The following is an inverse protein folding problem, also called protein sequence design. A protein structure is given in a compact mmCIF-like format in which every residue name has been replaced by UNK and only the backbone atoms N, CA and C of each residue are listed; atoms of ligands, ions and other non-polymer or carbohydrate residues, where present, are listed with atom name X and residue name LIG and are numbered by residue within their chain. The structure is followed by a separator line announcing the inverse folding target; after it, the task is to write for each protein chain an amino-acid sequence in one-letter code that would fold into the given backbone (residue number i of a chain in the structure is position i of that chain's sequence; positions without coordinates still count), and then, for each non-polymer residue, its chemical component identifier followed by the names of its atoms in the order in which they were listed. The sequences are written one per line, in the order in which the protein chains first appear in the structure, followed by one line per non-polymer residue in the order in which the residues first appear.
data_IF_415760516178
#
_entry.id   IF_415760516178
#
_cell.length_a   1.000
_cell.length_b   1.000
_cell.length_c   1.000
_cell.angle_alpha   90.00
_cell.angle_beta   90.00
_cell.angle_gamma   90.00
#
_symmetry.space_group_name_H-M   'P 1'
#
loop_
_entity.id
_entity.type
_entity.pdbx_description
1 polymer ?
#
# COMPACT_ATOMS: atom_id res chain seq x y z
N UNK A 1 11.32 24.00 -7.62
CA UNK A 1 10.33 23.99 -6.37
C UNK A 1 9.09 24.84 -6.57
N UNK A 2 7.44 24.67 -6.88
CA UNK A 2 6.81 25.14 -6.64
C UNK A 2 5.88 25.77 -5.90
N UNK A 3 4.99 26.60 -5.42
CA UNK A 3 4.26 26.45 -4.35
C UNK A 3 2.79 26.51 -4.70
N UNK A 4 2.27 25.51 -4.86
CA UNK A 4 1.05 24.80 -5.63
C UNK A 4 0.82 23.65 -4.57
N UNK A 5 -0.44 23.48 -3.83
CA UNK A 5 -0.32 21.93 -3.59
C UNK A 5 -2.23 22.05 -3.46
N UNK A 6 -2.49 20.81 -3.36
CA UNK A 6 -3.91 20.33 -3.57
C UNK A 6 -4.04 19.79 -4.63
N UNK A 7 -5.39 19.81 -5.31
CA UNK A 7 -6.45 18.92 -6.29
C UNK A 7 -5.66 19.85 -7.72
N UNK A 8 -5.37 21.34 -7.48
CA UNK A 8 -4.79 22.31 -8.04
C UNK A 8 -3.33 21.97 -9.00
N UNK A 9 -2.50 21.70 -7.44
CA UNK A 9 -1.20 21.23 -8.08
C UNK A 9 -1.57 19.62 -8.77
N UNK A 10 -2.06 18.89 -8.56
CA UNK A 10 -2.56 17.68 -9.07
C UNK A 10 -3.09 18.03 -10.71
N UNK A 11 -4.02 18.83 -11.13
CA UNK A 11 -4.54 18.95 -12.08
C UNK A 11 -2.98 19.98 -13.34
N UNK A 12 -2.51 20.82 -12.44
CA UNK A 12 -1.29 21.63 -12.95
C UNK A 12 -0.10 20.42 -13.50
N UNK A 13 0.31 19.29 -12.63
CA UNK A 13 1.08 18.66 -12.96
C UNK A 13 0.63 17.74 -14.20
N UNK A 14 -0.72 17.27 -14.08
CA UNK A 14 -1.21 16.53 -15.11
C UNK A 14 -1.16 16.76 -16.37
N UNK A 15 -1.97 17.88 -16.94
CA UNK A 15 -2.44 18.45 -17.86
C UNK A 15 -1.26 19.85 -18.31
N UNK A 16 -0.01 20.21 -17.96
CA UNK A 16 0.84 21.26 -17.66
C UNK A 16 -0.08 22.61 -17.77
N UNK A 17 0.67 23.94 -17.25
CA UNK A 17 0.54 25.14 -17.43
C UNK A 17 1.31 26.24 -17.64
N UNK A 18 1.19 27.02 -18.23
CA UNK A 18 2.19 28.55 -17.99
C UNK A 18 2.91 28.00 -16.76
N UNK A 19 4.16 28.13 -17.24
CA UNK A 19 5.66 27.71 -16.25
C UNK A 19 5.69 26.49 -15.54
N UNK A 20 4.96 25.73 -15.74
CA UNK A 20 4.63 24.04 -14.76
C UNK A 20 4.28 23.05 -16.37
N UNK A 21 5.59 22.41 -16.68
CA UNK A 21 5.22 21.48 -17.34
C UNK A 21 4.37 19.89 -17.48
N UNK A 22 3.57 19.27 -18.16
CA UNK A 22 2.93 18.13 -17.92
C UNK A 22 4.01 17.43 -17.65
N UNK A 23 3.94 15.94 -16.84
CA UNK A 23 4.67 15.05 -16.16
C UNK A 23 3.39 13.51 -16.52
N UNK A 24 4.95 12.61 -16.26
CA UNK A 24 4.46 11.32 -16.85
C UNK A 24 3.45 10.36 -15.33
N UNK A 25 4.23 11.34 -14.17
CA UNK A 25 3.69 10.40 -13.29
C UNK A 25 4.16 11.56 -12.10
N UNK A 26 3.08 11.26 -11.44
CA UNK A 26 2.30 11.94 -9.87
C UNK A 26 2.55 11.25 -8.79
N UNK A 27 3.44 11.22 -7.75
CA UNK A 27 3.69 10.57 -6.71
C UNK A 27 3.74 11.70 -5.38
N UNK A 28 3.43 11.12 -4.49
CA UNK A 28 3.43 12.03 -2.59
C UNK A 28 1.85 11.85 -1.90
N UNK A 29 1.85 12.07 -0.75
CA UNK A 29 0.19 11.65 -0.26
C UNK A 29 0.13 13.00 -0.29
N UNK A 30 -1.58 12.87 0.00
CA UNK A 30 -2.27 14.55 0.57
C UNK A 30 -3.37 13.86 0.91
N UNK A 31 -4.36 15.46 0.82
CA UNK A 31 -5.92 14.88 1.81
C UNK A 31 -6.50 14.87 0.71
N UNK A 32 -7.57 14.13 1.15
CA UNK A 32 -9.54 14.10 0.20
C UNK A 32 -9.54 14.76 -1.29
N UNK A 33 -8.96 15.71 -1.23
CA UNK A 33 -9.30 16.39 -2.29
C UNK A 33 -8.15 16.10 -3.32
N UNK A 34 -6.41 15.59 -2.79
CA UNK A 34 -5.71 15.67 -3.57
C UNK A 34 -5.51 14.09 -4.25
N UNK A 35 -5.98 12.70 -3.43
CA UNK A 35 -6.90 11.49 -3.72
C UNK A 35 -7.58 11.48 -4.91
N UNK A 36 -8.37 12.52 -4.31
CA UNK A 36 -9.94 12.49 -5.69
C UNK A 36 -8.97 12.99 -7.06
N UNK A 37 -8.36 13.87 -7.01
CA UNK A 37 -7.63 14.52 -7.98
C UNK A 37 -7.01 13.44 -8.66
N UNK A 38 -5.61 12.78 -7.94
CA UNK A 38 -5.25 11.80 -8.51
C UNK A 38 -6.06 10.59 -9.28
N UNK A 39 -7.17 10.41 -8.30
CA UNK A 39 -7.88 9.08 -9.09
C UNK A 39 -8.71 10.01 -10.53
N UNK A 40 -8.93 11.16 -10.47
CA UNK A 40 -9.58 11.76 -11.69
C UNK A 40 -8.78 11.52 -12.94
N UNK A 41 -6.89 11.84 -12.85
CA UNK A 41 -6.16 11.93 -13.83
C UNK A 41 -5.73 11.04 -13.88
N UNK A 42 -6.04 9.55 -13.23
CA UNK A 42 -5.33 8.45 -13.58
C UNK A 42 -6.03 8.27 -15.08
N UNK A 43 -4.65 7.47 -15.79
CA UNK A 43 -4.74 7.26 -17.46
C UNK A 43 -4.50 8.88 -18.21
N UNK A 44 -4.72 9.71 -17.77
CA UNK A 44 -3.82 11.37 -18.53
C UNK A 44 -2.37 11.37 -18.32
N UNK A 45 -2.18 10.63 -16.39
CA UNK A 45 -0.80 10.61 -16.22
C UNK A 45 -0.74 9.67 -15.26
N UNK A 46 0.35 8.53 -14.94
CA UNK A 46 0.21 8.01 -14.15
C UNK A 46 0.64 8.07 -12.67
N UNK A 47 0.09 7.66 -11.34
CA UNK A 47 0.32 7.58 -10.21
C UNK A 47 0.72 6.55 -9.28
N UNK A 48 1.29 6.46 -8.01
CA UNK A 48 1.73 6.28 -7.38
C UNK A 48 0.05 4.68 -6.65
N UNK A 49 -0.13 6.09 -6.02
CA UNK A 49 -1.22 5.28 -5.49
C UNK A 49 -2.70 6.47 -4.94
N UNK A 50 -3.94 5.74 -4.19
CA UNK A 50 -4.94 6.84 -4.23
C UNK A 50 -4.96 6.51 -2.36
N UNK A 51 -4.49 7.35 -2.14
CA UNK A 51 -3.86 7.01 -0.25
C UNK A 51 -5.40 7.68 0.37
N UNK A 52 -5.49 6.37 1.15
CA UNK A 52 -6.58 6.55 2.45
C UNK A 52 -5.99 7.26 3.66
N UNK A 53 -6.75 7.38 5.23
CA UNK A 53 -6.09 7.87 6.21
C UNK A 53 -5.22 6.37 6.71
N UNK A 54 -3.83 7.01 7.46
CA UNK A 54 -2.93 6.19 7.90
C UNK A 54 -3.61 4.91 8.84
N UNK A 55 -2.87 3.87 8.66
CA UNK A 55 -3.38 2.82 9.54
C UNK A 55 -2.65 2.04 9.97
N UNK A 56 -2.28 1.32 11.05
CA UNK A 56 -1.38 -0.03 11.75
C UNK A 56 -2.15 -0.94 12.08
N UNK A 57 -1.96 -2.17 11.92
CA UNK A 57 -2.69 -2.93 12.93
C UNK A 57 -1.15 -3.79 13.43
N UNK A 58 -1.62 -4.20 14.47
CA UNK A 58 0.01 -4.58 15.50
C UNK A 58 -0.75 -6.29 16.05
N UNK A 59 0.02 -7.19 15.43
CA UNK A 59 -0.27 -8.35 15.69
C UNK A 59 0.37 -9.17 17.00
N UNK A 60 0.29 -9.20 17.89
CA UNK A 60 0.74 -9.65 19.15
C UNK A 60 0.34 -10.96 19.81
N UNK A 61 1.30 -11.44 20.52
CA UNK A 61 1.12 -12.53 21.36
C UNK A 61 1.33 -12.36 23.20
N UNK A 62 1.80 -13.35 23.92
CA UNK A 62 2.04 -13.16 24.91
C UNK A 62 3.00 -12.39 26.05
N UNK A 63 3.72 -12.71 24.66
CA UNK A 63 5.22 -11.85 25.43
C UNK A 63 5.22 -10.00 25.00
N UNK A 64 4.03 -9.89 24.20
CA UNK A 64 4.27 -8.69 23.45
C UNK A 64 3.98 -7.39 25.16
N UNK A 65 4.56 -6.03 24.92
CA UNK A 65 4.52 -5.17 26.55
C UNK A 65 3.07 -4.25 25.63
N UNK A 66 2.49 -4.21 26.45
CA UNK A 66 1.27 -3.78 26.25
C UNK A 66 1.93 -1.61 26.27
N UNK A 67 2.75 -0.87 26.54
CA UNK A 67 2.66 -0.35 26.48
C UNK A 67 3.24 0.03 25.44
N UNK A 68 4.28 -0.68 24.83
CA UNK A 68 4.79 -0.77 23.47
C UNK A 68 3.56 -1.00 22.20
N UNK A 69 2.97 -2.04 22.32
CA UNK A 69 1.79 -1.80 21.67
C UNK A 69 0.69 -0.70 21.75
N UNK A 70 0.48 -0.05 23.20
CA UNK A 70 -0.17 1.31 23.04
C UNK A 70 0.80 2.51 21.85
N UNK A 71 1.70 2.83 22.21
CA UNK A 71 2.37 3.79 21.66
C UNK A 71 2.13 3.60 20.46
N UNK A 72 2.26 2.43 19.01
CA UNK A 72 2.06 2.43 18.07
C UNK A 72 0.73 2.54 17.65
N UNK A 73 0.12 2.30 18.17
CA UNK A 73 -1.24 2.20 18.04
C UNK A 73 -2.03 4.27 18.12
N UNK A 74 -1.38 4.19 19.25
CA UNK A 74 -1.54 5.92 19.44
C UNK A 74 -0.70 6.70 18.12
N UNK A 75 0.45 6.21 17.57
CA UNK A 75 1.10 6.98 16.90
C UNK A 75 0.49 7.08 15.45
N UNK A 76 -0.71 6.42 15.25
CA UNK A 76 -0.48 6.32 13.81
C UNK A 76 -2.67 7.23 13.94
N UNK A 77 -3.32 6.43 15.32
CA UNK A 77 -4.25 7.49 15.57
C UNK A 77 -3.87 9.31 15.94
N UNK A 78 -2.88 9.60 16.05
CA UNK A 78 -2.54 10.80 15.87
C UNK A 78 -2.20 12.12 14.70
N UNK A 79 -2.43 10.62 13.47
CA UNK A 79 -2.70 11.42 12.17
C UNK A 79 -4.29 12.10 11.88
N UNK A 80 -4.78 11.49 12.00
CA UNK A 80 -6.54 11.73 12.58
C UNK A 80 -7.02 12.60 11.20
N UNK A 81 -8.25 11.24 10.32
CA UNK A 81 -7.97 10.16 10.99
C UNK A 81 -6.89 9.49 10.75
N UNK A 82 -6.91 8.83 11.75
CA UNK A 82 -5.83 7.34 11.33
C UNK A 82 -6.34 6.20 12.25
N UNK A 83 -6.20 5.14 12.13
CA UNK A 83 -7.10 3.63 12.75
C UNK A 83 -5.71 2.67 13.10
N UNK A 84 -5.75 2.49 14.34
CA UNK A 84 -5.00 1.72 15.25
C UNK A 84 -5.84 0.26 15.84
N UNK A 85 -5.33 -0.69 15.44
CA UNK A 85 -5.99 -2.02 15.50
C UNK A 85 -5.24 -2.97 16.06
N UNK A 86 -5.53 -3.61 17.24
CA UNK A 86 -4.59 -5.07 17.81
C UNK A 86 -5.50 -5.86 17.77
N UNK A 87 -4.85 -6.88 17.19
CA UNK A 87 -5.64 -8.40 16.80
C UNK A 87 -4.28 -9.07 17.83
N UNK A 88 -5.23 -10.12 18.79
CA UNK A 88 -4.11 -10.80 19.84
C UNK A 88 -4.82 -12.04 19.85
N UNK A 89 -4.34 -13.16 20.17
CA UNK A 89 -4.60 -14.32 20.85
C UNK A 89 -4.57 -14.51 22.48
N UNK A 90 -4.33 -13.64 22.99
CA UNK A 90 -3.69 -13.43 24.59
C UNK A 90 -4.63 -12.48 25.27
N UNK A 91 -5.72 -12.72 26.07
CA UNK A 91 -7.01 -12.46 25.96
C UNK A 91 -6.57 -10.88 27.30
N UNK A 92 -5.56 -11.59 28.15
CA UNK A 92 -5.41 -10.97 28.93
C UNK A 92 -3.85 -9.03 28.32
N UNK A 93 -4.12 -9.48 27.71
CA UNK A 93 -3.08 -8.39 26.23
C UNK A 93 -4.30 -7.40 26.30
N UNK A 94 -5.32 -7.37 25.74
CA UNK A 94 -6.55 -6.85 25.54
C UNK A 94 -6.62 -5.42 27.10
N UNK A 95 -6.99 -5.84 28.03
CA UNK A 95 -7.23 -4.97 29.06
C UNK A 95 -6.00 -3.97 29.67
N UNK A 96 -4.96 -4.65 29.61
CA UNK A 96 -3.60 -3.97 29.76
C UNK A 96 -3.03 -2.85 28.36
N UNK A 97 -3.40 -3.59 27.64
CA UNK A 97 -3.22 -2.59 26.32
C UNK A 97 -3.93 -1.01 26.45
N UNK A 98 -5.09 -1.78 26.39
CA UNK A 98 -6.55 -0.67 26.91
C UNK A 98 -6.11 0.25 27.88
N UNK A 99 -5.61 0.06 28.72
CA UNK A 99 -5.39 0.37 30.47
C UNK A 99 -4.20 1.65 29.76
N UNK A 100 -3.14 0.96 29.30
CA UNK A 100 -1.73 1.79 28.14
C UNK A 100 -2.18 2.96 27.72
N UNK A 101 -3.34 2.49 26.75
CA UNK A 101 -3.91 3.92 26.39
C UNK A 101 -4.36 4.47 26.84
N UNK A 102 -5.07 4.45 27.74
CA UNK A 102 -5.57 5.67 28.34
C UNK A 102 -4.47 6.36 29.42
N UNK A 103 -4.10 5.87 29.49
CA UNK A 103 -2.33 6.46 30.69
C UNK A 103 -1.59 7.23 29.36
N UNK A 104 -1.14 6.74 28.52
CA UNK A 104 -0.12 7.98 27.41
C UNK A 104 -0.95 8.61 26.61
N UNK A 105 -2.54 8.46 26.44
CA UNK A 105 -2.86 9.68 25.56
C UNK A 105 -3.16 11.15 26.39
N UNK A 106 -3.08 10.70 28.05
CA UNK A 106 -3.57 12.12 28.54
C UNK A 106 -1.91 12.89 28.74
N UNK A 107 -0.70 12.12 28.56
CA UNK A 107 0.69 12.96 28.22
C UNK A 107 0.82 13.24 27.02
N UNK A 108 -0.23 13.26 25.86
CA UNK A 108 0.24 13.75 25.06
C UNK A 108 -0.09 14.88 24.39
N UNK A 109 0.28 16.00 23.45
CA UNK A 109 -0.31 17.71 23.15
C UNK A 109 -1.66 17.33 22.20
N UNK A 110 -1.52 16.35 21.30
CA UNK A 110 -2.44 15.72 20.31
C UNK A 110 -3.27 14.28 20.68
N UNK A 111 -3.20 14.23 22.08
CA UNK A 111 -4.21 12.95 22.54
C UNK A 111 -5.42 13.03 22.60
N UNK A 112 -5.80 14.50 22.39
CA UNK A 112 -7.60 14.28 22.34
C UNK A 112 -7.92 13.57 20.73
N UNK A 113 -7.45 14.06 19.78
CA UNK A 113 -7.24 13.97 18.33
C UNK A 113 -6.98 12.33 18.58
N UNK A 114 -5.88 11.53 18.79
CA UNK A 114 -5.66 10.53 18.87
C UNK A 114 -6.79 9.19 19.28
N UNK A 115 -7.18 9.75 20.28
CA UNK A 115 -8.78 9.45 21.48
C UNK A 115 -9.59 9.69 20.29
N UNK A 116 -9.91 10.77 19.50
CA UNK A 116 -10.99 10.48 18.94
C UNK A 116 -10.90 9.29 17.95
N UNK A 117 -9.82 9.45 17.29
CA UNK A 117 -9.65 8.78 15.86
C UNK A 117 -9.75 6.79 16.09
N UNK A 118 -9.13 6.51 17.81
CA UNK A 118 -9.02 5.36 18.14
C UNK A 118 -10.48 5.02 18.35
N UNK A 119 -11.16 6.02 19.02
CA UNK A 119 -12.82 5.41 19.30
C UNK A 119 -13.84 5.26 17.88
N UNK A 120 -12.86 5.83 16.93
CA UNK A 120 -13.99 6.01 15.49
C UNK A 120 -13.53 4.86 14.57
N UNK A 121 -12.45 4.34 14.83
CA UNK A 121 -11.35 3.97 13.82
C UNK A 121 -10.55 2.63 14.08
N UNK A 122 -10.19 2.68 15.70
CA UNK A 122 -9.17 1.57 16.36
C UNK A 122 -10.51 0.59 16.81
N UNK A 123 -9.79 -0.67 16.70
CA UNK A 123 -10.43 -2.02 17.40
C UNK A 123 -9.12 -3.03 18.48
N UNK A 124 -9.71 -3.30 19.16
CA UNK A 124 -9.29 -4.38 19.48
C UNK A 124 -9.80 -5.62 19.81
N UNK A 125 -9.55 -6.91 19.03
CA UNK A 125 -9.83 -8.18 18.67
C UNK A 125 -9.29 -9.79 19.00
N UNK A 126 -9.93 -10.03 19.98
CA UNK A 126 -9.55 -11.74 19.99
C UNK A 126 -9.63 -12.60 18.84
N UNK A 127 -8.79 -12.48 18.45
CA UNK A 127 -8.44 -13.80 17.59
C UNK A 127 -8.66 -14.96 18.88
N UNK A 128 -8.67 -16.61 18.24
CA UNK A 128 -9.13 -17.95 18.41
C UNK A 128 -7.53 -18.56 18.89
N UNK A 129 -6.86 -17.97 17.44
CA UNK A 129 -5.50 -18.58 17.65
C UNK A 129 -4.81 -17.53 16.44
N UNK A 130 -3.32 -17.81 16.29
CA UNK A 130 -2.38 -16.84 15.50
C UNK A 130 -2.61 -17.78 14.20
N UNK A 131 -3.55 -18.73 13.69
CA UNK A 131 -3.83 -18.95 12.78
C UNK A 131 -5.12 -17.75 11.84
N UNK A 132 -5.89 -17.41 12.71
CA UNK A 132 -7.28 -16.65 12.68
C UNK A 132 -6.93 -15.56 12.90
N UNK A 133 -5.67 -15.03 13.78
CA UNK A 133 -4.81 -13.31 13.62
C UNK A 133 -4.81 -13.11 12.15
N UNK A 134 -3.30 -14.30 11.72
CA UNK A 134 -3.27 -13.96 10.05
C UNK A 134 -4.21 -13.85 8.74
N UNK A 135 -4.98 -14.45 9.25
CA UNK A 135 -6.13 -14.71 8.50
C UNK A 135 -6.86 -13.13 7.81
N UNK A 136 -7.40 -12.86 9.67
CA UNK A 136 -7.93 -11.34 9.64
C UNK A 136 -6.81 -10.21 9.71
N UNK A 137 -5.55 -10.45 9.42
CA UNK A 137 -4.75 -8.99 8.90
C UNK A 137 -4.38 -9.25 7.59
N UNK A 138 -4.52 -10.60 6.93
CA UNK A 138 -4.30 -10.40 5.49
C UNK A 138 -5.99 -10.28 5.06
N UNK A 139 -7.15 -10.15 5.59
CA UNK A 139 -8.57 -9.58 5.10
C UNK A 139 -8.53 -8.01 5.09
N UNK A 140 -7.95 -7.87 6.15
CA UNK A 140 -7.54 -5.92 6.61
C UNK A 140 -6.74 -5.60 5.40
N UNK A 141 -5.20 -6.35 5.19
CA UNK A 141 -4.55 -6.18 4.54
C UNK A 141 -3.85 -4.27 4.69
N UNK A 142 -3.24 -4.37 5.95
CA UNK A 142 -3.04 -3.08 6.47
C UNK A 142 -1.66 -2.18 5.74
N UNK A 143 -2.09 -0.98 5.81
CA UNK A 143 -0.68 -0.48 5.25
C UNK A 143 0.28 -0.98 6.26
N UNK A 144 0.65 -0.51 7.45
CA UNK A 144 1.38 -0.99 9.12
C UNK A 144 1.25 -2.07 9.59
N UNK A 145 2.37 -3.04 9.53
CA UNK A 145 1.75 -4.27 9.98
C UNK A 145 2.92 -4.47 11.06
N UNK A 146 2.57 -4.06 12.11
CA UNK A 146 3.90 -4.74 13.32
C UNK A 146 3.26 -5.92 14.02
N UNK A 147 4.70 -6.97 13.82
CA UNK A 147 3.96 -8.06 14.33
C UNK A 147 5.31 -8.25 15.79
N UNK A 148 3.89 -7.93 16.56
CA UNK A 148 5.10 -7.57 18.42
C UNK A 148 5.43 -9.16 18.73
N UNK A 149 5.76 -10.02 18.69
CA UNK A 149 6.39 -11.37 19.61
C UNK A 149 7.69 -10.98 19.70
N UNK A 150 8.02 -12.22 20.28
CA UNK A 150 9.57 -13.23 20.35
C UNK A 150 9.48 -13.49 18.89
N UNK A 151 8.94 -14.33 18.43
CA UNK A 151 9.12 -15.22 17.29
C UNK A 151 8.07 -14.74 16.40
N UNK A 152 8.74 -13.38 15.56
CA UNK A 152 7.98 -12.79 14.41
C UNK A 152 8.04 -13.46 13.04
N UNK A 153 8.96 -13.96 13.16
CA UNK A 153 9.22 -14.82 11.70
C UNK A 153 8.34 -15.60 11.24
N UNK A 154 8.13 -16.62 12.52
CA UNK A 154 6.96 -18.02 12.62
C UNK A 154 5.54 -17.42 11.78
N UNK A 155 5.17 -16.16 12.61
CA UNK A 155 4.00 -15.13 12.32
C UNK A 155 4.27 -14.45 10.45
N UNK A 156 5.42 -14.21 10.61
CA UNK A 156 5.88 -13.34 8.96
C UNK A 156 5.48 -14.62 8.32
N UNK A 157 5.71 -15.51 8.21
CA UNK A 157 5.62 -17.04 7.07
C UNK A 157 3.88 -16.81 6.93
N UNK A 158 3.36 -16.64 7.45
CA UNK A 158 1.70 -16.65 7.74
C UNK A 158 0.92 -15.42 6.94
N UNK A 159 1.59 -14.20 6.84
CA UNK A 159 1.18 -12.79 6.15
C UNK A 159 1.40 -12.33 4.50
N UNK A 160 0.31 -12.51 4.13
CA UNK A 160 0.35 -12.25 2.49
C UNK A 160 0.16 -10.91 2.03
N UNK A 161 -0.41 -10.24 3.21
CA UNK A 161 -0.95 -8.99 2.31
C UNK A 161 -1.00 -7.69 3.35
N UNK A 162 0.61 -6.91 3.49
CA UNK A 162 0.61 -5.76 4.49
C UNK A 162 1.47 -5.28 3.31
N UNK A 163 1.55 -3.22 3.48
CA UNK A 163 2.39 -2.58 2.69
C UNK A 163 3.78 -2.23 3.49
N UNK A 164 4.16 -2.25 4.84
CA UNK A 164 5.31 -2.44 5.06
C UNK A 164 5.17 -3.51 6.49
N UNK A 165 5.53 -4.05 7.05
CA UNK A 165 6.05 -5.10 8.12
C UNK A 165 7.02 -5.13 9.03
N UNK A 166 6.98 -4.77 10.39
CA UNK A 166 7.46 -4.14 11.64
C UNK A 166 7.95 -5.51 12.24
N UNK A 167 8.96 -6.05 12.32
CA UNK A 167 9.43 -7.16 13.32
C UNK A 167 9.74 -7.19 14.89
N UNK A 168 9.30 -7.61 15.39
CA UNK A 168 9.63 -7.91 17.00
C UNK A 168 9.40 -6.56 17.51
N UNK A 169 9.70 -6.12 18.55
CA UNK A 169 9.18 -6.01 20.07
C UNK A 169 9.95 -4.20 20.13
N UNK A 170 10.96 -4.53 19.31
CA UNK A 170 12.22 -2.84 18.73
C UNK A 170 12.10 -2.55 17.39
N UNK A 171 10.34 -2.90 17.12
CA UNK A 171 10.78 -2.25 15.36
C UNK A 171 9.47 -1.06 15.56
N UNK A 172 9.63 0.20 16.25
CA UNK A 172 8.20 0.87 15.84
C UNK A 172 8.00 1.41 14.47
N UNK A 173 6.25 1.00 14.92
CA UNK A 173 6.12 1.53 13.09
C UNK A 173 7.20 3.17 12.41
N UNK A 174 6.48 4.28 13.40
CA UNK A 174 7.15 5.25 13.67
C UNK A 174 9.30 5.50 12.85
N UNK A 175 9.75 3.68 12.87
CA UNK A 175 10.83 3.64 12.13
C UNK A 175 10.58 3.53 10.67
N UNK A 176 9.30 2.99 9.72
CA UNK A 176 9.73 3.30 8.56
C UNK A 176 8.85 4.60 7.73
N UNK A 177 8.49 5.39 9.13
CA UNK A 177 8.25 6.80 8.38
C UNK A 177 9.56 8.25 8.17
N UNK A 178 10.54 7.50 8.70
CA UNK A 178 11.70 8.46 9.35
C UNK A 178 12.62 8.06 8.91
N UNK A 179 13.29 6.81 9.19
CA UNK A 179 14.45 6.17 9.18
C UNK A 179 15.04 4.90 8.69
N UNK A 180 14.28 3.66 8.27
CA UNK A 180 14.33 2.79 7.91
C UNK A 180 14.96 2.52 6.90
N UNK A 181 14.92 3.59 5.48
CA UNK A 181 14.67 3.66 4.18
C UNK A 181 14.09 3.50 3.73
N UNK A 182 13.03 2.46 3.43
CA UNK A 182 12.06 2.51 2.33
C UNK A 182 11.10 3.49 2.58
N UNK A 183 10.71 3.74 1.25
CA UNK A 183 9.90 4.87 0.96
C UNK A 183 8.74 4.49 2.03
N UNK A 184 7.98 5.55 2.68
CA UNK A 184 6.40 5.63 3.56
C UNK A 184 5.67 6.06 2.78
N UNK A 185 5.71 6.10 1.66
CA UNK A 185 4.74 5.94 0.62
C UNK A 185 4.11 4.60 0.31
N UNK A 186 2.78 4.05 1.41
CA UNK A 186 2.29 2.77 1.13
C UNK A 186 0.97 2.66 0.95
N UNK A 187 0.69 1.43 0.45
CA UNK A 187 -0.81 1.30 -0.05
C UNK A 187 -1.51 1.40 1.16
N UNK A 188 -2.69 2.09 1.15
CA UNK A 188 -3.82 2.41 2.52
C UNK A 188 -5.01 1.45 1.78
N UNK A 189 -6.15 1.52 2.79
CA UNK A 189 -7.34 0.88 2.64
C UNK A 189 -7.91 -0.14 2.23
N UNK A 190 -6.57 -1.01 2.48
CA UNK A 190 -6.74 -2.55 1.46
C UNK A 190 -6.45 -3.14 0.77
N UNK A 191 -5.62 -1.91 -0.50
CA UNK A 191 -5.02 -1.70 -1.20
C UNK A 191 -3.15 -2.57 -1.17
N UNK A 192 -3.19 -3.22 -0.14
CA UNK A 192 -1.42 -3.89 -0.07
C UNK A 192 -1.77 -5.89 -0.87
N UNK A 193 -3.11 -5.63 -0.83
CA UNK A 193 -3.58 -6.82 -1.49
C UNK A 193 -3.22 -7.01 -2.72
N UNK A 194 -2.66 -6.06 -4.12
CA UNK A 194 -2.67 -5.91 -4.83
C UNK A 194 -1.23 -4.88 -5.14
N UNK A 195 -1.25 -3.77 -4.12
CA UNK A 195 -0.80 -2.58 -4.70
C UNK A 195 1.09 -2.82 -3.93
N UNK A 196 2.41 -2.00 -4.14
CA UNK A 196 3.22 -1.98 -3.27
C UNK A 196 3.41 -0.29 -3.02
N UNK A 197 4.57 -0.79 -1.62
CA UNK A 197 5.19 0.61 -1.33
C UNK A 197 5.97 1.32 -2.67
N UNK A 198 5.57 2.68 -2.78
CA UNK A 198 6.43 3.40 -3.84
C UNK A 198 8.21 2.92 -3.47
N UNK A 199 8.32 2.74 -4.82
CA UNK A 199 9.81 1.91 -4.85
C UNK A 199 10.65 2.62 -6.02
N UNK A 200 11.64 2.65 -6.44
CA UNK A 200 12.55 2.90 -7.80
C UNK A 200 12.04 2.66 -9.02
N UNK A 201 11.16 0.92 -9.15
CA UNK A 201 11.27 0.17 -9.97
C UNK A 201 9.49 0.90 -10.94
N UNK A 202 9.07 1.61 -9.73
CA UNK A 202 7.64 2.74 -10.16
C UNK A 202 7.86 4.07 -11.62
N UNK A 203 9.41 4.42 -11.38
CA UNK A 203 9.84 5.16 -12.45
C UNK A 203 10.23 4.40 -14.00
N UNK A 204 10.18 3.02 -13.81
CA UNK A 204 11.21 2.09 -15.02
C UNK A 204 10.08 1.92 -15.55
N UNK A 205 9.75 2.62 -16.92
CA UNK A 205 8.91 1.78 -18.38
C UNK A 205 9.47 0.51 -18.85
N UNK A 206 9.22 -0.57 -19.16
CA UNK A 206 9.31 -1.73 -19.83
C UNK A 206 8.76 -1.66 -21.28
N UNK A 207 9.21 -2.21 -22.32
CA UNK A 207 9.08 -2.01 -23.43
C UNK A 207 9.38 -3.40 -24.33
N UNK A 208 8.43 -4.44 -24.84
CA UNK A 208 8.74 -5.72 -25.44
C UNK A 208 9.54 -4.71 -26.59
N UNK A 209 10.64 -5.88 -27.03
CA UNK A 209 11.40 -5.57 -28.39
C UNK A 209 11.08 -7.33 -28.99
N UNK A 210 10.48 -7.54 -30.24
CA UNK A 210 10.44 -8.21 -30.84
C UNK A 210 11.19 -8.14 -32.32
N UNK A 211 11.78 -9.02 -32.63
CA UNK A 211 12.49 -9.36 -33.58
C UNK A 211 12.39 -10.64 -34.32
N UNK A 212 12.05 -11.21 -35.76
CA UNK A 212 11.70 -11.74 -36.16
C UNK A 212 12.63 -12.16 -37.73
N UNK A 213 13.20 -13.22 -37.87
CA UNK A 213 14.32 -13.13 -39.51
C UNK A 213 13.06 -13.99 -40.07
N UNK A 214 13.54 -14.07 -41.50
CA UNK A 214 12.47 -15.00 -42.32
C UNK A 214 12.10 -16.40 -42.13
N UNK A 215 12.99 -17.08 -41.68
CA UNK A 215 13.17 -18.36 -41.07
C UNK A 215 11.90 -18.45 -40.14
N UNK A 216 12.54 -17.52 -38.93
CA UNK A 216 11.60 -17.72 -37.68
C UNK A 216 10.13 -17.01 -38.01
N UNK A 217 10.03 -16.31 -38.86
CA UNK A 217 8.45 -15.84 -39.54
C UNK A 217 7.80 -17.00 -39.98
N UNK A 218 8.54 -17.52 -41.08
CA UNK A 218 7.87 -18.99 -41.81
C UNK A 218 7.65 -19.64 -41.22
N UNK A 219 8.55 -20.10 -39.74
CA UNK A 219 7.66 -21.39 -38.85
C UNK A 219 6.59 -21.00 -38.05
N UNK A 220 6.43 -19.78 -37.90
CA UNK A 220 5.29 -19.26 -36.78
C UNK A 220 3.85 -18.68 -37.93
N UNK A 221 4.16 -18.44 -39.44
CA UNK A 221 2.82 -17.90 -39.82
C UNK A 221 1.87 -18.40 -40.05
N UNK A 222 1.83 -19.74 -40.17
CA UNK A 222 0.14 -20.87 -39.60
C UNK A 222 -0.63 -20.61 -38.61
N UNK A 223 0.25 -20.14 -37.37
CA UNK A 223 -0.31 -19.76 -36.27
C UNK A 223 -0.91 -18.25 -36.54
N UNK A 224 0.26 -17.47 -36.87
CA UNK A 224 -0.54 -15.97 -37.05
C UNK A 224 -1.89 -16.46 -38.05
N UNK A 225 -2.09 -17.19 -38.66
CA UNK A 225 -2.98 -16.94 -39.50
C UNK A 225 -4.23 -17.58 -39.11
N UNK A 226 -4.22 -18.71 -38.78
CA UNK A 226 -5.29 -19.50 -37.89
C UNK A 226 -5.92 -18.44 -36.54
N UNK A 227 -5.04 -17.80 -35.55
CA UNK A 227 -5.49 -16.72 -35.32
C UNK A 227 -6.19 -15.82 -35.80
N UNK A 228 -6.15 -14.97 -36.25
CA UNK A 228 -6.29 -13.82 -37.88
C UNK A 228 -7.29 -14.10 -37.97
N UNK A 229 -7.58 -15.51 -38.60
CA UNK A 229 -9.20 -15.84 -39.17
C UNK A 229 -9.94 -16.33 -38.18
N UNK A 230 -9.86 -16.50 -37.08
CA UNK A 230 -11.10 -16.59 -35.88
C UNK A 230 -10.90 -15.23 -35.65
N UNK A 231 -10.21 -14.46 -35.38
CA UNK A 231 -10.78 -13.09 -35.14
C UNK A 231 -11.43 -12.20 -36.26
N UNK A 232 -11.55 -13.03 -37.44
CA UNK A 232 -11.92 -12.26 -38.61
C UNK A 232 -10.81 -10.92 -39.53
N UNK A 233 -9.38 -10.81 -38.39
CA UNK A 233 -8.35 -10.06 -38.97
C UNK A 233 -7.49 -9.96 -40.43
N UNK A 234 -8.34 -10.26 -41.41
CA UNK A 234 -7.91 -10.65 -42.66
C UNK A 234 -6.33 -9.79 -43.12
N UNK A 235 -6.34 -8.44 -42.12
CA UNK A 235 -4.85 -7.60 -42.54
C UNK A 235 -3.71 -8.09 -42.11
N UNK A 236 -4.09 -8.30 -40.33
CA UNK A 236 -3.11 -9.24 -40.07
C UNK A 236 -2.51 -10.58 -40.80
N UNK A 237 -2.90 -11.20 -41.13
CA UNK A 237 -2.86 -12.32 -41.89
C UNK A 237 -1.93 -12.26 -43.22
N UNK A 238 -2.68 -10.98 -44.07
CA UNK A 238 -1.81 -10.64 -45.12
C UNK A 238 -0.25 -9.69 -44.55
N UNK A 239 -0.48 -9.25 -43.52
CA UNK A 239 0.91 -8.74 -42.95
C UNK A 239 1.96 -9.56 -42.98
N UNK A 240 1.81 -10.77 -42.27
CA UNK A 240 2.65 -12.25 -42.66
C UNK A 240 3.14 -12.45 -43.74
N UNK A 241 1.87 -13.21 -44.84
CA UNK A 241 1.71 -13.26 -45.97
C UNK A 241 2.86 -12.39 -47.01
N UNK A 242 2.25 -11.24 -46.60
CA UNK A 242 3.47 -10.34 -47.71
C UNK A 242 4.91 -10.41 -47.67
N UNK A 243 5.25 -10.88 -46.51
CA UNK A 243 6.77 -10.99 -45.94
C UNK A 243 7.52 -12.50 -46.43
N UNK A 244 6.82 -13.45 -46.76
CA UNK A 244 7.15 -14.60 -47.03
C UNK A 244 6.92 -15.09 -48.70
N UNK A 245 6.45 -14.11 -49.23
CA UNK A 245 7.01 -13.60 -50.79
C UNK A 245 8.17 -13.84 -51.77
#
# INVERSE_FOLDING_TARGET
VYRIGGAQAVAALAYGVQGIARVDKIVGPGNLFVALAKQHVFGDVDIDSIAGPSEVIVLADHTARADFVAADLISQAEHSPGSGVLITWHEPLLDAVEGALRQQLVELDRGGLAAQSLREYGALILARDATEAARLTDELAPEHLHISMDDPESMLGLIQNAGAIFLGHHTPVALGDYIAGPSHVLPTGGTARFANGLASADFLKRSSIIQYDRQSLEAEAEGVRRMAAKEGLTAHSASVDIRLR
#
